data_IF_215920403281
#
_entry.id   IF_215920403281
#
_cell.length_a   1.000
_cell.length_b   1.000
_cell.length_c   1.000
_cell.angle_alpha   90.00
_cell.angle_beta   90.00
_cell.angle_gamma   90.00
#
_symmetry.space_group_name_H-M   'P 1'
#
loop_
_entity.id
_entity.type
_entity.pdbx_description
1 polymer ?
#
# COMPACT_ATOMS: atom_id res chain seq x y z
N UNK A 1 -3.18 34.46 4.22
CA UNK A 1 -3.98 32.84 4.55
C UNK A 1 -4.89 32.63 4.88
N UNK A 2 -5.70 32.87 6.23
CA UNK A 2 -6.71 32.58 6.59
C UNK A 2 -7.67 32.89 5.78
N UNK A 3 -7.79 34.29 5.45
CA UNK A 3 -9.13 35.38 5.21
C UNK A 3 -9.43 34.94 3.51
N UNK A 4 -8.97 33.84 2.90
CA UNK A 4 -9.20 33.61 1.44
C UNK A 4 -9.58 31.59 1.74
N UNK A 5 -9.20 31.16 2.41
CA UNK A 5 -9.32 29.89 2.45
C UNK A 5 -10.84 28.88 3.18
N UNK A 6 -11.66 28.46 2.38
CA UNK A 6 -13.25 27.92 3.14
C UNK A 6 -12.72 27.61 4.74
N UNK A 7 -13.27 27.94 5.58
CA UNK A 7 -13.11 27.58 7.14
C UNK A 7 -13.13 26.65 7.49
N UNK A 8 -14.12 26.22 6.15
CA UNK A 8 -14.76 24.22 6.83
C UNK A 8 -13.36 23.33 6.03
N UNK A 9 -12.65 23.48 5.28
CA UNK A 9 -11.38 22.87 5.13
C UNK A 9 -10.20 23.29 6.05
N UNK A 10 -10.34 23.96 6.90
CA UNK A 10 -9.05 24.24 7.51
C UNK A 10 -9.43 23.47 8.65
N UNK A 11 -8.58 22.39 8.96
CA UNK A 11 -8.18 21.28 9.84
C UNK A 11 -8.20 21.81 11.72
N UNK A 12 -8.81 21.76 12.07
CA UNK A 12 -8.71 22.20 13.86
C UNK A 12 -8.11 21.37 14.31
N UNK A 13 -7.50 22.37 15.74
CA UNK A 13 -5.82 21.99 16.31
C UNK A 13 -5.89 20.44 16.68
N UNK A 14 -7.06 20.10 17.02
CA UNK A 14 -7.31 18.81 17.66
C UNK A 14 -6.72 17.60 16.89
N UNK A 15 -7.53 17.87 15.58
CA UNK A 15 -7.60 17.33 14.44
C UNK A 15 -6.32 16.95 13.80
N UNK A 16 -5.36 18.64 13.53
CA UNK A 16 -3.97 18.35 13.24
C UNK A 16 -3.21 17.70 14.16
N UNK A 17 -3.34 17.23 15.30
CA UNK A 17 -2.14 16.99 15.97
C UNK A 17 -2.39 15.54 15.85
N UNK A 18 -3.82 14.67 15.68
CA UNK A 18 -4.13 13.45 15.39
C UNK A 18 -3.88 12.98 13.71
N UNK A 19 -3.82 13.75 12.51
CA UNK A 19 -3.40 14.20 11.43
C UNK A 19 -1.71 13.83 11.68
N UNK A 20 -0.83 14.50 12.26
CA UNK A 20 0.59 14.99 12.64
C UNK A 20 0.92 13.18 12.80
N UNK A 21 0.39 12.51 14.29
CA UNK A 21 0.30 11.49 14.44
C UNK A 21 0.40 10.05 13.55
N UNK A 22 -0.80 10.40 12.61
CA UNK A 22 -1.24 9.58 11.12
C UNK A 22 0.37 9.19 10.12
N UNK A 23 1.39 10.33 10.37
CA UNK A 23 2.37 9.85 9.33
C UNK A 23 3.58 8.46 9.55
N UNK A 24 3.16 7.93 8.72
CA UNK A 24 4.07 6.37 9.20
C UNK A 24 5.98 6.39 9.34
N UNK A 25 6.52 7.89 8.20
CA UNK A 25 7.18 7.92 8.23
C UNK A 25 7.52 9.30 9.12
N UNK A 26 8.49 8.77 9.88
CA UNK A 26 8.72 10.10 11.66
C UNK A 26 8.85 11.00 10.83
N UNK A 27 9.91 11.11 9.78
CA UNK A 27 10.64 12.37 9.42
C UNK A 27 9.62 13.27 8.48
N UNK A 28 8.60 12.64 8.08
CA UNK A 28 7.10 13.90 7.72
C UNK A 28 6.73 14.13 9.05
N UNK A 29 6.59 13.75 9.89
CA UNK A 29 5.93 14.30 11.05
C UNK A 29 6.59 15.95 11.92
N UNK A 30 8.07 15.71 11.04
CA UNK A 30 8.94 16.56 11.73
C UNK A 30 8.71 18.17 10.99
N UNK A 31 7.73 18.09 9.83
CA UNK A 31 7.32 19.45 9.44
C UNK A 31 6.26 20.13 10.04
N UNK A 32 6.11 21.32 10.06
CA UNK A 32 5.06 22.15 11.04
C UNK A 32 4.72 23.40 10.00
N UNK A 33 3.44 22.73 8.69
CA UNK A 33 2.51 23.52 8.39
C UNK A 33 2.33 24.76 8.74
N UNK A 34 1.94 25.87 7.85
CA UNK A 34 0.87 26.76 8.72
C UNK A 34 -0.40 26.23 8.83
N UNK A 35 -1.06 25.42 8.06
CA UNK A 35 -1.80 24.78 8.17
C UNK A 35 -2.15 23.73 7.12
N UNK A 36 -3.39 23.21 7.66
CA UNK A 36 -3.65 21.66 6.72
C UNK A 36 -4.98 21.77 6.13
N UNK A 37 -5.71 21.43 4.89
CA UNK A 37 -6.80 21.67 3.97
C UNK A 37 -7.03 20.23 3.52
N UNK A 38 -8.01 19.83 3.83
CA UNK A 38 -8.48 18.44 3.56
C UNK A 38 -9.86 18.91 2.49
N UNK A 39 -9.78 19.02 1.09
CA UNK A 39 -11.08 19.16 0.24
C UNK A 39 -11.54 17.44 0.31
N UNK A 40 -12.94 17.66 -0.23
CA UNK A 40 -13.65 16.67 0.21
C UNK A 40 -14.21 15.92 -1.30
N UNK A 41 -13.75 16.91 -2.73
CA UNK A 41 -14.04 16.20 -3.79
C UNK A 41 -13.16 17.00 -4.93
N UNK A 42 -12.57 16.81 -5.76
CA UNK A 42 -12.10 16.96 -7.15
C UNK A 42 -12.56 18.53 -7.39
N UNK A 43 -13.40 19.03 -7.38
CA UNK A 43 -14.24 20.66 -7.30
C UNK A 43 -13.44 21.47 -6.39
N UNK A 44 -13.98 21.03 -5.30
CA UNK A 44 -13.03 21.43 -4.10
C UNK A 44 -11.63 21.81 -4.13
N UNK A 45 -11.12 20.86 -4.50
CA UNK A 45 -9.56 20.33 -4.59
C UNK A 45 -9.18 21.62 -5.50
N UNK A 46 -10.10 21.47 -6.85
CA UNK A 46 -9.33 21.93 -8.00
C UNK A 46 -9.83 23.48 -7.72
N UNK A 47 -10.54 23.97 -6.98
CA UNK A 47 -10.72 25.66 -6.97
C UNK A 47 -9.94 26.01 -5.74
N UNK A 48 -9.06 25.01 -5.01
CA UNK A 48 -8.15 25.37 -4.09
C UNK A 48 -6.89 25.63 -5.35
N UNK A 49 -6.66 24.37 -5.59
CA UNK A 49 -5.31 24.17 -6.58
C UNK A 49 -5.12 26.24 -7.53
N UNK A 50 -6.11 26.10 -8.16
CA UNK A 50 -6.49 27.44 -8.71
C UNK A 50 -5.86 28.83 -7.88
N UNK A 51 -6.37 28.80 -6.83
CA UNK A 51 -5.80 30.03 -5.80
C UNK A 51 -4.53 29.24 -5.73
N UNK A 52 -4.08 28.04 -5.20
CA UNK A 52 -2.19 28.51 -4.92
C UNK A 52 -1.67 28.46 -6.27
N UNK A 53 -1.80 28.26 -7.06
CA UNK A 53 -1.19 28.74 -8.65
C UNK A 53 -1.21 30.17 -8.71
N UNK A 54 -2.71 31.16 -8.78
CA UNK A 54 -2.27 32.30 -8.80
C UNK A 54 -0.99 33.27 -7.54
N UNK A 55 -1.06 32.27 -6.72
CA UNK A 55 -0.14 32.80 -5.34
C UNK A 55 1.31 32.48 -5.23
N UNK A 56 1.74 31.38 -6.79
CA UNK A 56 2.97 31.38 -6.95
C UNK A 56 3.91 30.90 -5.97
N UNK A 57 5.02 31.57 -6.57
CA UNK A 57 5.96 31.03 -4.84
C UNK A 57 5.98 31.53 -3.46
N UNK A 58 5.28 32.22 -3.59
CA UNK A 58 4.70 33.23 -2.33
C UNK A 58 4.11 32.08 -1.20
N UNK A 59 3.77 30.61 -1.63
CA UNK A 59 2.86 29.63 -0.87
C UNK A 59 3.59 28.65 -1.37
N UNK A 60 4.19 28.11 -0.51
CA UNK A 60 4.21 26.40 -0.56
C UNK A 60 3.26 25.50 -0.09
N UNK A 61 3.15 24.20 -0.64
CA UNK A 61 2.22 23.27 -0.51
C UNK A 61 2.98 22.04 -0.31
N UNK A 62 2.13 21.02 0.18
CA UNK A 62 2.51 19.33 0.13
C UNK A 62 1.48 18.87 0.40
N UNK A 63 1.27 17.62 -0.15
CA UNK A 63 0.30 16.91 -0.57
C UNK A 63 0.47 15.39 0.00
N UNK A 64 -0.82 15.26 1.16
CA UNK A 64 -0.32 14.01 1.78
C UNK A 64 -2.03 12.69 1.53
N UNK A 65 -1.45 11.72 1.30
CA UNK A 65 -2.49 10.69 1.07
C UNK A 65 -2.14 9.66 2.20
N UNK A 66 -1.54 8.60 1.78
CA UNK A 66 -1.22 8.13 3.51
C UNK A 66 -0.15 8.37 4.42
N UNK A 67 0.64 9.62 4.24
CA UNK A 67 1.80 9.57 5.07
C UNK A 67 3.00 8.68 5.26
N UNK A 68 3.13 7.97 3.83
CA UNK A 68 4.28 7.07 3.53
C UNK A 68 5.20 7.48 3.20
N UNK A 69 5.14 8.59 2.69
CA UNK A 69 6.45 9.16 1.91
C UNK A 69 7.77 9.15 2.26
N UNK A 70 9.14 8.16 2.59
CA UNK A 70 9.91 8.56 3.13
C UNK A 70 11.03 9.35 2.36
N UNK A 71 11.10 9.98 1.26
CA UNK A 71 11.59 11.56 0.84
C UNK A 71 11.05 12.20 1.73
N UNK A 72 12.53 12.85 2.26
CA UNK A 72 12.16 14.63 3.36
C UNK A 72 11.26 15.53 2.72
N UNK A 73 10.41 15.84 3.38
CA UNK A 73 9.74 16.58 2.91
C UNK A 73 8.13 16.26 1.72
N UNK A 74 8.50 15.27 1.53
CA UNK A 74 7.63 14.45 0.29
C UNK A 74 5.91 14.61 0.25
N UNK A 75 5.56 14.77 1.91
CA UNK A 75 4.62 14.83 1.99
C UNK A 75 3.61 15.49 3.24
N UNK A 76 4.56 17.11 3.57
CA UNK A 76 4.31 17.71 5.07
C UNK A 76 5.38 18.91 4.10
N UNK A 77 5.37 19.94 4.50
CA UNK A 77 5.87 21.06 4.47
C UNK A 77 6.14 21.96 6.44
N UNK A 78 7.19 22.39 6.40
CA UNK A 78 7.20 24.00 6.60
C UNK A 78 6.58 25.04 6.36
N UNK A 79 5.79 25.78 7.32
CA UNK A 79 5.83 27.50 6.97
C UNK A 79 4.62 27.40 6.39
N UNK A 80 3.86 26.48 5.60
CA UNK A 80 3.18 26.20 4.07
C UNK A 80 1.66 25.38 4.23
N UNK A 81 1.44 25.11 3.56
CA UNK A 81 -0.25 23.97 3.44
C UNK A 81 0.23 23.17 3.05
N UNK A 82 -0.47 21.53 3.77
CA UNK A 82 -0.57 20.95 3.58
C UNK A 82 -1.62 20.17 2.93
N UNK A 83 -2.14 19.99 2.22
CA UNK A 83 -3.29 19.42 1.09
C UNK A 83 -3.43 17.96 1.65
N UNK A 84 -4.34 17.64 2.66
CA UNK A 84 -4.51 16.50 3.09
C UNK A 84 -5.77 15.86 2.40
N UNK A 85 -5.83 14.76 1.43
CA UNK A 85 -6.58 14.08 0.87
C UNK A 85 -6.84 12.78 1.20
N UNK A 86 -6.68 12.84 2.42
CA UNK A 86 -7.57 11.66 3.32
C UNK A 86 -9.19 11.75 3.47
N UNK A 87 -9.59 12.94 3.24
CA UNK A 87 -11.35 12.75 3.05
C UNK A 87 -11.54 12.44 1.44
N UNK A 88 -10.81 12.06 0.34
CA UNK A 88 -11.23 11.44 -0.59
C UNK A 88 -10.92 10.25 -0.77
N UNK A 89 -11.67 9.23 0.23
CA UNK A 89 -11.26 7.84 0.78
C UNK A 89 -12.40 7.23 0.08
N UNK A 90 -13.35 7.49 -0.66
CA UNK A 90 -14.01 6.58 -1.54
C UNK A 90 -14.28 5.47 -1.85
N UNK A 91 -14.67 4.13 -1.25
CA UNK A 91 -14.63 2.98 -1.78
C UNK A 91 -15.79 2.41 -2.82
N UNK A 92 -15.79 2.01 -4.31
CA UNK A 92 -16.93 1.32 -5.21
C UNK A 92 -16.48 0.57 -6.20
N UNK A 93 -17.29 -0.41 -5.30
CA UNK A 93 -16.72 -2.09 -6.31
C UNK A 93 -18.24 -2.07 -7.10
N UNK A 94 -17.56 -2.09 -8.79
CA UNK A 94 -18.23 -2.20 -9.59
C UNK A 94 -19.53 -3.74 -9.56
N UNK A 95 -20.38 -3.05 -9.91
CA UNK A 95 -21.72 -4.15 -9.88
C UNK A 95 -21.71 -5.11 -11.00
N UNK A 96 -20.82 -5.71 -11.71
CA UNK A 96 -20.19 -6.41 -12.08
C UNK A 96 -18.27 -6.84 -11.81
N UNK A 97 -18.05 -6.55 -10.76
CA UNK A 97 -17.05 -6.39 -10.05
C UNK A 97 -15.99 -6.64 -10.70
N UNK A 98 -15.52 -6.03 -11.59
CA UNK A 98 -14.51 -6.10 -12.92
C UNK A 98 -13.84 -5.22 -12.49
N UNK A 99 -13.90 -4.38 -12.08
CA UNK A 99 -12.82 -3.34 -10.99
C UNK A 99 -13.59 -2.51 -9.81
N UNK A 100 -12.64 -1.80 -9.25
CA UNK A 100 -13.22 -0.97 -7.95
C UNK A 100 -12.45 0.42 -8.38
N UNK A 101 -13.81 1.46 -7.95
CA UNK A 101 -13.29 2.88 -7.59
C UNK A 101 -12.59 3.46 -6.00
N UNK A 102 -11.47 4.12 -6.45
CA UNK A 102 -10.90 3.94 -5.19
C UNK A 102 -10.47 5.33 -4.83
N UNK A 103 -10.99 6.18 -3.96
CA UNK A 103 -10.34 7.23 -3.71
C UNK A 103 -8.76 7.14 -3.31
N UNK A 104 -8.11 8.79 -3.75
CA UNK A 104 -6.86 8.75 -3.41
C UNK A 104 -6.41 8.31 -2.04
N UNK A 105 -7.52 9.10 -0.85
CA UNK A 105 -6.90 8.97 0.25
C UNK A 105 -7.09 7.79 1.28
N UNK A 106 -8.29 6.93 0.61
CA UNK A 106 -8.16 5.57 0.80
C UNK A 106 -7.16 4.64 1.47
N UNK A 107 -7.03 3.73 3.01
CA UNK A 107 -6.03 2.62 2.62
C UNK A 107 -6.23 1.54 2.28
N UNK A 108 -5.25 0.87 2.23
CA UNK A 108 -5.63 -0.70 1.69
C UNK A 108 -6.10 -1.50 1.85
N UNK A 109 -6.29 -1.26 3.52
CA UNK A 109 -6.60 -2.56 4.06
C UNK A 109 -8.28 -1.90 4.22
N UNK A 110 -9.25 -0.87 4.04
CA UNK A 110 -10.26 -0.62 3.72
C UNK A 110 -10.68 -1.08 2.07
N UNK A 111 -10.03 -1.12 1.23
CA UNK A 111 -10.24 -1.45 0.12
C UNK A 111 -10.14 -3.33 0.28
N UNK A 112 -9.11 -3.91 0.92
CA UNK A 112 -8.94 -5.03 1.03
C UNK A 112 -10.66 -5.80 1.61
N UNK A 113 -11.24 -5.15 2.69
CA UNK A 113 -12.11 -5.72 3.48
C UNK A 113 -13.89 -5.31 3.01
N UNK A 114 -13.56 -4.48 1.65
CA UNK A 114 -14.69 -4.09 0.76
C UNK A 114 -14.39 -5.83 -0.01
N UNK A 115 -13.25 -5.95 -0.64
CA UNK A 115 -13.53 -7.37 -2.01
C UNK A 115 -13.21 -8.50 -1.19
N UNK A 116 -12.48 -8.78 -0.12
CA UNK A 116 -12.58 -10.18 0.84
C UNK A 116 -14.11 -11.08 0.51
N UNK A 117 -15.20 -10.14 1.06
CA UNK A 117 -16.12 -10.87 0.97
C UNK A 117 -16.60 -11.15 -0.47
N UNK A 118 -16.37 -10.63 -1.46
CA UNK A 118 -16.86 -11.24 -2.78
C UNK A 118 -15.22 -12.46 -3.51
N UNK A 119 -14.34 -12.82 -2.40
CA UNK A 119 -13.27 -13.52 -2.97
C UNK A 119 -12.58 -12.58 -4.62
N UNK A 120 -12.74 -10.77 -3.83
CA UNK A 120 -11.90 -10.47 -5.11
C UNK A 120 -10.41 -9.61 -4.54
N UNK A 121 -9.38 -8.96 -5.01
CA UNK A 121 -8.67 -8.33 -5.10
C UNK A 121 -8.01 -7.33 -5.93
N UNK A 122 -7.06 -6.66 -5.33
CA UNK A 122 -6.41 -5.78 -6.67
C UNK A 122 -4.68 -6.19 -5.83
N UNK A 123 -4.19 -5.61 -7.31
CA UNK A 123 -2.56 -5.24 -7.02
C UNK A 123 -2.06 -4.01 -5.89
N UNK A 124 -2.65 -4.56 -4.66
CA UNK A 124 -2.62 -3.20 -3.82
C UNK A 124 -1.21 -3.31 -2.53
N UNK A 125 -1.07 -2.31 -2.21
CA UNK A 125 -0.27 -2.03 -0.82
C UNK A 125 -0.35 -3.44 0.23
N UNK A 126 1.32 -3.70 0.69
CA UNK A 126 1.53 -4.83 1.48
C UNK A 126 0.80 -4.16 2.95
N UNK A 127 1.00 -3.40 3.14
CA UNK A 127 0.65 -3.23 4.78
C UNK A 127 -0.24 -2.04 4.51
N UNK A 128 -1.23 -2.53 5.45
CA UNK A 128 -2.74 -1.92 5.98
C UNK A 128 -2.97 -0.60 5.57
N UNK A 129 -1.71 -0.15 6.75
CA UNK A 129 -1.84 1.53 6.25
C UNK A 129 -1.53 2.69 5.58
N UNK A 130 -0.92 1.92 4.34
CA UNK A 130 -0.76 2.77 3.00
C UNK A 130 -1.76 3.34 2.44
N UNK A 131 -1.79 4.70 1.93
CA UNK A 131 -1.95 5.10 1.30
C UNK A 131 -2.75 4.67 -0.13
N UNK A 132 -3.15 5.11 -1.29
CA UNK A 132 -3.77 4.46 -2.28
C UNK A 132 -3.38 5.36 -3.34
N UNK A 133 -3.03 6.81 -3.19
CA UNK A 133 -2.65 7.33 -3.53
C UNK A 133 -1.11 7.34 -4.27
N UNK A 134 -0.66 7.90 -3.44
CA UNK A 134 0.91 7.73 -3.12
C UNK A 134 1.71 6.27 -3.83
N UNK A 135 0.73 5.07 -3.21
CA UNK A 135 1.45 4.03 -3.55
C UNK A 135 1.18 3.58 -5.31
N UNK A 136 -0.24 3.90 -5.69
CA UNK A 136 -0.16 3.74 -7.24
C UNK A 136 0.92 4.42 -7.96
N UNK A 137 0.71 5.71 -7.42
CA UNK A 137 1.76 6.71 -8.98
C UNK A 137 3.31 6.36 -8.41
N UNK A 138 3.39 5.87 -7.49
CA UNK A 138 4.89 5.72 -7.70
C UNK A 138 5.35 3.95 -8.14
N UNK A 139 4.33 3.54 -8.71
CA UNK A 139 3.90 2.42 -8.87
C UNK A 139 3.07 1.09 -8.69
N UNK A 140 4.03 1.32 -7.62
CA UNK A 140 3.54 0.12 -6.27
C UNK A 140 3.80 -1.39 -6.83
N UNK A 141 4.04 -2.03 -5.27
CA UNK A 141 4.64 -3.48 -5.03
C UNK A 141 3.53 -4.26 -4.22
N UNK A 142 3.13 -5.24 -4.64
CA UNK A 142 2.00 -6.02 -4.33
C UNK A 142 2.65 -7.39 -3.53
N UNK A 143 2.43 -7.96 -2.58
CA UNK A 143 2.19 -9.42 -2.39
C UNK A 143 1.79 -10.44 -3.84
N UNK A 144 1.14 -9.72 -4.43
CA UNK A 144 0.55 -10.74 -5.78
C UNK A 144 1.33 -10.10 -7.48
N UNK A 145 2.39 -9.40 -7.14
CA UNK A 145 3.12 -8.40 -8.25
C UNK A 145 3.88 -9.49 -9.22
N UNK A 146 4.16 -10.99 -8.81
CA UNK A 146 4.69 -12.08 -9.49
C UNK A 146 3.49 -12.59 -10.27
N UNK A 147 2.45 -12.15 -10.16
CA UNK A 147 1.19 -12.45 -10.82
C UNK A 147 0.27 -11.85 -11.75
N UNK A 148 0.01 -10.46 -11.46
CA UNK A 148 -0.24 -9.01 -12.16
C UNK A 148 0.23 -8.18 -12.46
N UNK A 149 1.44 -8.31 -12.04
CA UNK A 149 2.10 -7.16 -12.22
C UNK A 149 2.59 -5.88 -11.42
N UNK A 150 2.88 -4.65 -11.27
CA UNK A 150 2.67 -3.68 -10.17
C UNK A 150 1.52 -3.24 -10.06
N UNK A 151 0.80 -2.50 -8.79
CA UNK A 151 0.01 -1.48 -8.55
C UNK A 151 -0.60 -0.79 -9.85
N UNK A 152 -0.03 0.16 -10.47
CA UNK A 152 -0.09 1.03 -11.46
C UNK A 152 -0.69 0.06 -12.54
N UNK A 153 -0.05 -1.41 -12.38
CA UNK A 153 -0.33 -1.59 -14.22
C UNK A 153 -1.85 -2.41 -14.21
N UNK A 154 -2.33 -2.37 -13.20
CA UNK A 154 -3.96 -3.19 -13.26
C UNK A 154 -4.62 -1.36 -12.96
N UNK A 155 -4.28 -0.27 -12.96
CA UNK A 155 -4.66 0.71 -13.06
C UNK A 155 -5.48 0.87 -14.18
N UNK A 156 -6.73 1.98 -15.01
CA UNK A 156 -7.68 1.32 -16.09
C UNK A 156 -7.47 2.93 -16.62
N UNK A 157 -7.62 4.00 -15.05
CA UNK A 157 -8.31 5.27 -15.37
C UNK A 157 -7.72 5.88 -14.12
N UNK A 158 -7.48 7.13 -14.06
CA UNK A 158 -6.64 8.19 -13.19
C UNK A 158 -7.73 9.55 -13.18
N UNK A 159 -8.56 9.82 -11.98
CA UNK A 159 -9.14 11.19 -12.09
C UNK A 159 -7.97 11.78 -11.26
N UNK A 160 -7.54 13.20 -12.14
CA UNK A 160 -6.54 13.95 -11.75
C UNK A 160 -7.11 15.94 -11.70
N UNK A 161 -6.33 16.29 -11.09
CA UNK A 161 -6.96 18.15 -10.34
C UNK A 161 -5.86 17.99 -11.29
N UNK A 162 -5.65 19.35 -12.39
CA UNK A 162 -4.09 19.93 -12.94
C UNK A 162 -4.01 20.93 -12.76
N UNK A 163 -3.06 21.98 -12.51
CA UNK A 163 -2.48 23.34 -11.90
C UNK A 163 -3.43 24.16 -12.74
N UNK A 164 -3.89 24.05 -13.40
CA UNK A 164 -5.40 25.13 -13.97
C UNK A 164 -6.59 24.67 -12.87
N UNK A 165 -6.67 23.92 -12.24
CA UNK A 165 -7.69 23.58 -10.83
C UNK A 165 -9.04 22.73 -11.86
N UNK A 166 -8.98 22.38 -13.21
CA UNK A 166 -9.52 21.66 -13.86
C UNK A 166 -8.98 20.11 -13.39
N UNK A 167 -10.10 19.37 -13.61
CA UNK A 167 -9.86 17.83 -13.20
C UNK A 167 -10.47 17.00 -14.60
N UNK A 168 -9.62 16.07 -14.93
CA UNK A 168 -10.02 15.12 -16.09
C UNK A 168 -9.61 13.84 -15.53
N UNK A 169 -10.30 12.58 -16.43
CA UNK A 169 -10.04 11.38 -16.16
C UNK A 169 -8.95 10.64 -17.29
N UNK A 170 -7.63 10.57 -16.86
CA UNK A 170 -6.57 10.17 -18.02
C UNK A 170 -6.90 8.17 -17.68
N UNK A 171 -6.74 8.15 -19.15
CA UNK A 171 -6.97 6.93 -19.29
C UNK A 171 -5.90 5.84 -20.86
N UNK A 172 -5.79 4.94 -21.13
CA UNK A 172 -5.14 4.26 -22.20
C UNK A 172 -5.88 4.80 -23.43
N UNK A 173 -7.09 5.57 -23.33
CA UNK A 173 -7.63 6.03 -24.84
C UNK A 173 -8.01 7.84 -24.52
N UNK A 174 -7.70 7.90 -23.32
CA UNK A 174 -7.84 9.92 -23.19
C UNK A 174 -6.62 10.11 -22.38
N UNK A 175 -5.86 11.26 -22.82
CA UNK A 175 -4.77 11.94 -22.15
C UNK A 175 -4.06 10.32 -21.88
N UNK A 176 -3.38 9.43 -23.21
CA UNK A 176 -2.60 8.51 -22.71
C UNK A 176 -1.06 8.51 -22.44
N UNK A 177 -0.91 10.06 -23.03
CA UNK A 177 0.83 10.66 -22.24
C UNK A 177 0.63 10.93 -20.82
N UNK A 178 -0.35 11.52 -20.52
CA UNK A 178 -0.40 12.21 -19.17
C UNK A 178 -0.96 10.71 -18.17
N UNK A 179 -1.73 9.90 -18.55
CA UNK A 179 -1.64 8.24 -17.70
C UNK A 179 -0.59 7.53 -18.02
N UNK A 180 0.27 7.56 -18.75
CA UNK A 180 1.52 6.85 -18.44
C UNK A 180 2.58 7.60 -17.86
N UNK A 181 2.75 9.01 -17.61
CA UNK A 181 3.04 9.53 -16.83
C UNK A 181 2.97 9.09 -15.30
N UNK A 182 1.84 9.11 -14.90
CA UNK A 182 1.26 9.04 -13.48
C UNK A 182 1.44 7.68 -12.98
N UNK A 183 1.44 7.23 -13.90
CA UNK A 183 2.20 5.04 -13.75
C UNK A 183 3.65 5.11 -13.02
N UNK A 184 3.65 6.51 -12.18
CA UNK A 184 5.27 6.14 -12.09
C UNK A 184 5.63 7.26 -11.35
N UNK A 185 5.41 8.51 -12.18
CA UNK A 185 5.70 9.95 -11.73
C UNK A 185 5.38 10.49 -10.75
N UNK A 186 4.87 9.80 -9.92
CA UNK A 186 4.34 10.39 -8.23
C UNK A 186 3.69 11.96 -8.22
N UNK A 187 4.04 12.44 -7.77
CA UNK A 187 2.47 13.84 -7.53
C UNK A 187 3.36 14.67 -8.72
N UNK A 188 4.12 14.37 -9.92
CA UNK A 188 4.64 15.47 -10.49
C UNK A 188 3.56 16.16 -11.82
N UNK A 189 2.10 14.99 -11.81
CA UNK A 189 1.67 15.45 -13.15
C UNK A 189 0.37 16.15 -13.13
N UNK A 190 -0.11 16.56 -11.40
CA UNK A 190 -1.25 16.93 -11.51
C UNK A 190 -1.34 16.08 -9.52
N UNK A 191 -2.77 16.43 -8.99
CA UNK A 191 -3.29 15.78 -7.95
C UNK A 191 -4.70 14.76 -8.30
N UNK A 192 -3.70 13.36 -8.31
CA UNK A 192 -5.00 12.24 -8.40
C UNK A 192 -6.01 11.97 -7.63
N UNK A 193 -7.20 12.32 -7.67
CA UNK A 193 -8.15 12.11 -6.48
C UNK A 193 -8.80 10.83 -6.77
N UNK A 194 -8.64 9.79 -7.57
CA UNK A 194 -9.71 8.67 -7.67
C UNK A 194 -8.61 7.47 -8.71
N UNK A 195 -8.59 6.54 -8.59
CA UNK A 195 -8.42 5.37 -9.45
C UNK A 195 -9.21 4.31 -9.87
N UNK A 196 -9.28 4.24 -11.13
CA UNK A 196 -10.35 2.60 -11.42
C UNK A 196 -9.05 1.65 -11.43
N UNK A 197 -9.64 1.04 -10.62
CA UNK A 197 -8.54 -0.73 -10.01
C UNK A 197 -9.01 -1.99 -10.74
N UNK A 198 -8.69 -2.44 -11.56
CA UNK A 198 -8.71 -4.18 -12.19
C UNK A 198 -8.80 -4.82 -11.26
N UNK A 199 -9.83 -5.77 -11.00
CA UNK A 199 -10.10 -6.40 -9.35
C UNK A 199 -9.98 -7.74 -10.30
N UNK A 200 -9.41 -8.83 -9.47
CA UNK A 200 -8.98 -9.77 -9.69
C UNK A 200 -9.36 -10.83 -8.71
N UNK A 201 -9.67 -12.54 -8.81
CA UNK A 201 -10.33 -13.22 -7.81
C UNK A 201 -9.24 -13.96 -7.17
N UNK A 202 -9.07 -13.89 -5.96
CA UNK A 202 -8.49 -14.72 -5.04
C UNK A 202 -8.79 -16.24 -4.75
N UNK A 203 -10.04 -16.38 -5.43
CA UNK A 203 -10.42 -18.20 -5.72
C UNK A 203 -11.30 -18.68 -4.45
N UNK A 204 -10.22 -17.45 -2.98
CA UNK A 204 -10.91 -17.93 -1.68
C UNK A 204 -9.60 -17.52 -1.01
N UNK A 205 -9.38 -17.96 0.09
CA UNK A 205 -8.88 -17.02 1.26
C UNK A 205 -6.95 -17.63 0.45
N UNK A 206 -6.31 -16.96 0.97
CA UNK A 206 -4.84 -17.48 0.38
C UNK A 206 -4.00 -18.02 1.43
N UNK A 207 -3.50 -18.76 0.84
CA UNK A 207 -2.32 -19.78 1.48
C UNK A 207 -1.33 -18.72 2.15
N UNK A 208 -0.72 -18.47 3.20
CA UNK A 208 0.15 -17.77 3.83
C UNK A 208 0.97 -18.66 4.88
N UNK A 209 2.56 -18.63 4.83
CA UNK A 209 3.43 -19.45 5.76
C UNK A 209 4.43 -18.07 6.37
N UNK A 210 4.64 -18.26 7.19
CA UNK A 210 5.50 -17.13 8.02
C UNK A 210 6.43 -18.26 8.97
N UNK A 211 7.80 -18.31 8.53
CA UNK A 211 8.83 -18.87 8.85
C UNK A 211 10.08 -17.76 9.55
N UNK A 212 10.40 -18.30 10.74
CA UNK A 212 11.65 -17.86 10.92
C UNK A 212 13.11 -18.53 11.48
N UNK A 213 13.88 -17.60 11.29
CA UNK A 213 15.52 -18.47 11.02
C UNK A 213 15.97 -17.56 11.88
N UNK A 214 17.31 -18.97 12.61
CA UNK A 214 18.64 -18.14 13.34
C UNK A 214 19.79 -17.41 11.60
N UNK A 215 20.14 -16.62 12.45
CA UNK A 215 21.42 -15.99 11.37
C UNK A 215 21.72 -16.78 10.53
N UNK A 216 22.79 -18.52 11.05
CA UNK A 216 23.56 -19.29 10.42
C UNK A 216 22.53 -20.07 8.92
N UNK A 217 21.32 -19.84 9.07
CA UNK A 217 20.72 -20.51 8.31
C UNK A 217 20.26 -19.69 7.04
N UNK A 218 20.64 -17.82 6.97
CA UNK A 218 20.61 -17.08 6.00
C UNK A 218 20.74 -17.72 5.03
N UNK A 219 22.60 -18.58 4.73
CA UNK A 219 22.75 -18.76 3.15
C UNK A 219 21.82 -19.40 2.88
N UNK A 220 21.42 -20.26 3.66
CA UNK A 220 20.59 -21.42 2.86
C UNK A 220 19.24 -20.68 2.56
N UNK A 221 18.32 -20.24 3.26
CA UNK A 221 17.54 -19.37 2.65
C UNK A 221 17.47 -18.23 1.52
N UNK A 222 18.66 -17.48 1.26
CA UNK A 222 18.30 -17.00 0.21
C UNK A 222 19.02 -17.75 -1.08
N UNK A 223 19.57 -19.01 -0.71
CA UNK A 223 19.21 -20.26 -1.80
C UNK A 223 18.39 -20.62 -2.69
N UNK A 224 17.21 -20.88 -1.55
CA UNK A 224 16.27 -20.86 -1.54
C UNK A 224 15.42 -20.10 -2.47
N UNK A 225 15.28 -18.17 -2.03
CA UNK A 225 14.77 -17.62 -2.22
C UNK A 225 15.83 -17.46 -3.94
N UNK A 226 16.37 -17.68 -3.99
CA UNK A 226 16.45 -17.84 -5.86
C UNK A 226 16.11 -19.25 -6.27
N UNK A 227 16.57 -19.78 -6.15
CA UNK A 227 15.29 -21.35 -6.53
C UNK A 227 14.08 -20.92 -6.71
N UNK A 228 13.55 -20.11 -5.92
CA UNK A 228 11.54 -20.08 -5.92
C UNK A 228 11.63 -18.89 -7.25
N UNK A 229 12.67 -17.81 -7.35
CA UNK A 229 12.70 -16.91 -8.28
C UNK A 229 13.08 -17.72 -9.99
N UNK A 230 13.94 -18.42 -10.14
CA UNK A 230 14.57 -19.18 -11.13
C UNK A 230 12.96 -19.95 -11.70
N UNK A 231 12.18 -21.03 -10.86
CA UNK A 231 11.14 -21.75 -10.95
C UNK A 231 10.18 -21.35 -11.02
N UNK A 232 10.02 -19.93 -10.74
CA UNK A 232 8.13 -19.08 -10.13
C UNK A 232 7.66 -20.07 -11.18
N UNK A 233 7.81 -20.03 -12.66
CA UNK A 233 6.81 -20.86 -13.39
C UNK A 233 6.22 -22.06 -13.14
N UNK A 234 6.95 -22.99 -12.37
CA UNK A 234 6.47 -24.25 -11.76
C UNK A 234 5.22 -24.04 -10.74
N UNK A 235 5.03 -22.80 -10.26
CA UNK A 235 3.95 -22.50 -9.20
C UNK A 235 3.64 -21.26 -10.00
N UNK A 236 2.79 -20.81 -11.42
CA UNK A 236 1.61 -19.72 -11.39
C UNK A 236 1.41 -19.66 -10.11
N UNK A 237 0.71 -19.86 -9.05
CA UNK A 237 0.01 -19.24 -8.01
C UNK A 237 0.84 -19.00 -7.02
N UNK A 238 2.52 -19.19 -6.91
CA UNK A 238 2.92 -18.31 -5.52
C UNK A 238 3.06 -16.77 -6.22
N UNK A 239 3.09 -16.07 -5.05
CA UNK A 239 2.55 -14.69 -5.29
C UNK A 239 3.85 -14.17 -4.59
N UNK A 240 4.37 -14.10 -3.25
CA UNK A 240 5.50 -13.27 -3.33
C UNK A 240 6.31 -14.24 -1.65
N UNK A 241 7.34 -14.35 -1.91
CA UNK A 241 8.75 -14.40 -1.24
C UNK A 241 9.15 -13.38 -0.21
N UNK A 242 8.48 -12.62 0.94
CA UNK A 242 9.05 -11.33 1.41
C UNK A 242 10.36 -12.22 2.82
N UNK A 243 11.18 -12.02 2.72
CA UNK A 243 12.23 -11.93 3.93
C UNK A 243 12.44 -10.63 4.30
N UNK A 244 12.46 -10.61 5.70
CA UNK A 244 12.60 -9.19 6.62
C UNK A 244 13.47 -9.65 7.96
N UNK A 245 14.07 -8.57 8.40
CA UNK A 245 15.56 -8.49 9.44
C UNK A 245 14.68 -7.62 10.42
N UNK A 246 14.55 -8.64 11.47
CA UNK A 246 14.39 -7.51 12.57
C UNK A 246 14.80 -7.69 13.90
N UNK A 247 14.92 -7.45 15.03
CA UNK A 247 15.46 -7.78 16.23
C UNK A 247 14.45 -8.03 17.31
N UNK A 248 14.45 -8.99 17.76
CA UNK A 248 13.43 -9.80 18.92
C UNK A 248 13.70 -9.47 20.21
N UNK A 249 13.58 -8.47 21.09
CA UNK A 249 13.99 -8.37 22.27
C UNK A 249 12.82 -9.64 23.15
N UNK A 250 12.05 -10.50 22.92
CA UNK A 250 11.74 -11.21 23.59
C UNK A 250 12.72 -12.79 23.90
N UNK A 251 13.50 -12.75 22.68
CA UNK A 251 14.18 -14.14 22.62
C UNK A 251 15.19 -13.65 23.95
N UNK A 252 14.96 -13.63 24.97
CA UNK A 252 16.11 -13.48 26.05
C UNK A 252 16.36 -14.50 26.63
N UNK A 253 17.82 -15.07 26.04
CA UNK A 253 18.88 -14.96 26.91
C UNK A 253 20.17 -14.07 26.70
N UNK A 254 20.79 -13.50 27.73
CA UNK A 254 21.53 -12.56 27.80
C UNK A 254 23.14 -12.78 26.69
N UNK A 255 22.84 -13.54 25.90
CA UNK A 255 23.90 -13.78 25.48
C UNK A 255 23.67 -14.02 23.60
N UNK A 256 23.93 -12.45 23.05
CA UNK A 256 24.83 -12.53 21.37
C UNK A 256 23.36 -12.94 20.74
N UNK A 257 22.95 -11.77 19.82
CA UNK A 257 22.12 -11.67 18.23
C UNK A 257 20.77 -12.28 18.57
N UNK A 258 20.28 -11.19 19.10
CA UNK A 258 18.20 -10.90 18.69
C UNK A 258 18.15 -10.94 17.63
N UNK A 259 19.02 -11.23 15.97
CA UNK A 259 18.48 -10.63 14.92
C UNK A 259 17.90 -11.79 14.48
N UNK A 260 16.39 -11.61 14.10
CA UNK A 260 15.42 -12.89 13.37
C UNK A 260 15.58 -12.45 12.39
N UNK A 261 15.31 -13.53 11.18
CA UNK A 261 15.17 -13.70 9.88
C UNK A 261 13.49 -13.82 9.96
N UNK A 262 12.46 -13.36 9.26
CA UNK A 262 10.94 -13.98 9.04
C UNK A 262 11.10 -13.25 7.58
N UNK A 263 10.55 -14.72 7.09
CA UNK A 263 10.19 -14.81 5.63
C UNK A 263 8.74 -15.74 5.88
N UNK A 264 7.75 -14.98 5.20
CA UNK A 264 6.81 -14.47 4.78
C UNK A 264 6.33 -15.16 3.14
N UNK A 265 5.54 -16.18 2.88
CA UNK A 265 5.21 -16.47 2.07
C UNK A 265 3.73 -16.55 1.74
N UNK A 266 3.40 -16.03 0.22
CA UNK A 266 1.98 -16.09 0.35
C UNK A 266 1.39 -16.39 -1.25
N UNK A 267 0.58 -17.24 -1.59
CA UNK A 267 0.02 -18.34 -2.95
C UNK A 267 -0.86 -18.21 -2.61
N UNK A 268 -2.22 -17.69 -4.28
CA UNK A 268 -3.34 -18.19 -4.04
C UNK A 268 -3.61 -20.05 -4.16
N UNK A 269 -4.82 -19.65 -3.55
CA UNK A 269 -5.40 -21.37 -3.73
C UNK A 269 -6.58 -21.32 -4.94
N UNK A 270 -5.99 -22.18 -5.90
CA UNK A 270 -6.98 -22.92 -6.91
C UNK A 270 -8.19 -23.22 -5.89
N UNK A 271 -9.42 -22.89 -7.01
CA UNK A 271 -10.70 -23.85 -6.47
C UNK A 271 -10.87 -24.97 -5.89
N UNK A 272 -9.66 -25.80 -7.21
CA UNK A 272 -9.23 -27.03 -6.80
C UNK A 272 -9.20 -28.16 -5.94
N UNK A 273 -8.00 -26.87 -5.20
CA UNK A 273 -7.27 -27.50 -4.15
C UNK A 273 -7.86 -26.61 -3.02
N UNK A 274 -8.57 -26.47 -2.67
CA UNK A 274 -9.63 -26.00 -1.77
C UNK A 274 -10.56 -27.04 -0.87
N UNK A 275 -10.03 -28.01 -1.25
CA UNK A 275 -10.67 -29.08 -0.53
C UNK A 275 -10.18 -29.19 0.87
N UNK A 276 -11.20 -29.12 1.90
CA UNK A 276 -10.65 -29.32 3.10
C UNK A 276 -11.01 -28.15 4.19
N UNK A 277 -11.57 -28.11 5.55
CA UNK A 277 -12.30 -27.24 6.36
C UNK A 277 -11.29 -25.89 5.84
N UNK A 278 -11.53 -24.70 6.49
CA UNK A 278 -10.45 -23.17 6.35
C UNK A 278 -9.99 -23.10 7.63
N UNK A 279 -9.98 -24.13 8.73
CA UNK A 279 -9.42 -23.71 9.96
C UNK A 279 -8.21 -25.46 9.98
N UNK A 280 -8.14 -26.03 8.61
CA UNK A 280 -7.15 -26.79 8.51
C UNK A 280 -5.71 -26.63 8.85
N UNK A 281 -5.51 -26.73 10.41
CA UNK A 281 -4.11 -26.08 10.49
C UNK A 281 -2.59 -26.49 10.16
N UNK A 282 -2.07 -26.19 9.26
CA UNK A 282 -0.16 -26.86 8.46
C UNK A 282 -1.06 -27.39 7.48
N UNK A 283 -1.83 -26.61 6.32
CA UNK A 283 -1.55 -27.76 5.08
C UNK A 283 -0.26 -27.97 4.51
N UNK A 284 -0.22 -29.10 3.52
CA UNK A 284 1.54 -28.89 3.00
C UNK A 284 1.63 -28.14 2.31
N UNK A 285 3.26 -27.39 2.29
CA UNK A 285 3.56 -26.36 1.70
C UNK A 285 3.57 -27.10 0.52
N UNK A 286 3.30 -26.17 -0.94
CA UNK A 286 3.91 -26.26 -2.06
C UNK A 286 5.35 -27.06 -2.57
N UNK A 287 5.33 -27.78 -3.57
CA UNK A 287 6.87 -28.31 -3.52
C UNK A 287 7.48 -27.20 -3.91
N UNK A 288 7.19 -26.39 -4.42
CA UNK A 288 7.94 -25.04 -5.04
C UNK A 288 8.69 -24.40 -3.48
N UNK A 289 7.78 -24.03 -2.31
CA UNK A 289 7.96 -24.09 -1.05
C UNK A 289 9.08 -25.06 -0.12
N UNK A 290 9.32 -26.33 -0.29
CA UNK A 290 9.65 -27.22 0.35
C UNK A 290 11.23 -26.61 1.38
N UNK A 291 11.67 -26.16 0.18
CA UNK A 291 13.01 -25.97 0.16
C UNK A 291 13.57 -24.75 1.19
N UNK A 292 12.18 -24.00 1.41
CA UNK A 292 12.29 -23.52 2.97
C UNK A 292 11.90 -24.49 4.20
N UNK A 293 10.52 -25.36 3.65
CA UNK A 293 10.89 -25.69 5.05
C UNK A 293 11.83 -26.73 5.81
N UNK A 294 12.46 -27.40 4.49
CA UNK A 294 13.84 -28.13 5.13
C UNK A 294 14.67 -27.27 6.04
N UNK A 295 14.79 -26.01 5.61
CA UNK A 295 15.95 -25.50 6.60
C UNK A 295 15.66 -25.11 8.29
N UNK A 296 15.98 -25.41 9.08
CA UNK A 296 15.19 -25.48 10.83
C UNK A 296 15.05 -24.27 10.98
N UNK A 297 13.96 -23.94 11.46
CA UNK A 297 13.53 -22.86 11.58
C UNK A 297 13.41 -22.43 13.73
N UNK A 298 13.39 -21.26 13.74
CA UNK A 298 12.92 -20.77 15.02
C UNK A 298 11.40 -21.40 15.08
N UNK A 299 10.76 -20.82 14.53
CA UNK A 299 8.68 -20.94 14.05
C UNK A 299 8.24 -20.98 12.86
N UNK A 300 7.71 -21.98 12.95
CA UNK A 300 6.55 -22.13 11.55
C UNK A 300 5.36 -21.76 12.16
N UNK A 301 4.56 -21.30 10.93
CA UNK A 301 3.32 -21.41 10.75
C UNK A 301 2.41 -21.07 9.48
N UNK A 302 1.84 -22.23 9.18
CA UNK A 302 0.74 -21.96 7.75
C UNK A 302 -0.69 -22.50 7.78
N UNK A 303 -1.24 -21.17 7.35
CA UNK A 303 -2.50 -21.03 7.43
C UNK A 303 -3.43 -20.16 6.51
N UNK A 304 -4.21 -20.36 6.40
CA UNK A 304 -5.68 -19.50 5.23
C UNK A 304 -5.82 -18.39 5.57
N UNK A 305 -5.79 -17.25 5.09
CA UNK A 305 -6.23 -15.83 5.36
C UNK A 305 -6.58 -14.71 4.40
N UNK A 306 -7.52 -14.13 4.58
CA UNK A 306 -7.97 -12.77 3.89
C UNK A 306 -6.92 -11.72 3.42
N UNK A 307 -6.85 -11.12 2.19
CA UNK A 307 -5.82 -10.32 2.40
C UNK A 307 -5.74 -8.84 2.96
N UNK A 308 -7.03 -8.86 3.56
CA UNK A 308 -7.10 -7.65 4.41
C UNK A 308 -6.41 -8.29 6.21
N UNK A 309 -6.57 -9.21 6.50
CA UNK A 309 -5.61 -9.84 7.49
C UNK A 309 -3.95 -9.98 7.01
N UNK A 310 -3.75 -10.29 5.95
CA UNK A 310 -2.61 -10.36 5.71
C UNK A 310 -1.72 -8.98 5.35
N UNK A 311 -2.46 -8.01 5.23
CA UNK A 311 -2.05 -6.79 4.90
C UNK A 311 -2.12 -6.41 6.18
N UNK A 312 -2.46 -6.92 7.49
CA UNK A 312 -2.42 -6.13 8.85
C UNK A 312 -1.70 -7.27 9.47
N UNK A 313 -0.88 -8.33 9.02
CA UNK A 313 0.19 -8.97 9.83
C UNK A 313 1.34 -8.13 9.17
N UNK A 314 1.64 -7.39 8.05
CA UNK A 314 2.61 -7.03 7.64
C UNK A 314 2.61 -5.64 8.46
N UNK A 315 1.29 -4.90 8.66
CA UNK A 315 1.58 -3.42 9.27
C UNK A 315 2.10 -3.85 10.76
N UNK A 316 1.20 -4.54 11.04
CA UNK A 316 1.58 -4.98 12.88
C UNK A 316 3.40 -5.12 13.11
N UNK A 317 4.21 -6.31 11.82
CA UNK A 317 5.79 -6.03 11.68
C UNK A 317 6.08 -4.97 11.25
N UNK A 318 6.16 -4.15 11.04
CA UNK A 318 6.77 -3.24 10.68
C UNK A 318 6.03 -1.47 11.29
N UNK A 319 5.96 -1.46 12.63
CA UNK A 319 5.09 -0.02 13.52
C UNK A 319 6.63 1.49 13.14
N UNK A 320 5.68 2.25 12.61
CA UNK A 320 6.36 3.70 12.63
C UNK A 320 7.68 3.55 11.88
N UNK A 321 7.74 3.68 10.73
CA UNK A 321 8.45 3.99 9.82
C UNK A 321 9.39 4.23 9.73
N UNK A 322 10.42 4.10 10.40
CA UNK A 322 11.74 3.92 10.00
C UNK A 322 12.34 3.10 9.58
N UNK A 323 12.79 2.91 8.80
CA UNK A 323 13.79 2.41 7.64
C UNK A 323 15.09 3.15 7.49
#
# INVERSE_FOLDING_TARGET
MRAVLPHSQVIEERHYRSQQARYWASNQADFTPSCRISPRTSEELGALISQLVEFGDDVKFAISSGGHATAFGASNVDDGITLDLSALDSISLASDRSYVDVGTGARWIDVYRILDPFDLTVAGGRAASVGVGGYLLGGGISLLSSLCGWGADSVEEIEVVLANGTFIAASASAHPDLFACLKGGVNNFGIATRFRIKTFSTHGPLHVSLLQYSHEHIPAVLRALTNITQNAHMDPNSASADLSVGFDTTLNNHEQNNTVYMLMLTRLVPQEEQQGTPTDANPLPPPLWQPFFDIPTLTNSTWRSTMSDVAQLVEMSNPYGFR
#
